data_IF_815515018879
#
_entry.id   IF_815515018879
#
_cell.length_a   1.000
_cell.length_b   1.000
_cell.length_c   1.000
_cell.angle_alpha   90.00
_cell.angle_beta   90.00
_cell.angle_gamma   90.00
#
_symmetry.space_group_name_H-M   'P 1'
#
loop_
_entity.id
_entity.type
_entity.pdbx_description
1 polymer ?
#
# COMPACT_ATOMS: atom_id res chain seq x y z
N UNK A 1 11.58 1.25 -30.85
CA UNK A 1 10.12 0.98 -30.05
C UNK A 1 10.59 -0.18 -28.78
N UNK A 2 9.99 0.02 -27.85
CA UNK A 2 10.08 -0.39 -26.36
C UNK A 2 8.16 -0.38 -25.99
N UNK A 3 8.18 -0.88 -24.95
CA UNK A 3 6.62 -1.54 -24.38
C UNK A 3 7.13 -1.94 -22.98
N UNK A 4 5.87 -1.04 -22.50
CA UNK A 4 6.30 -1.82 -20.60
C UNK A 4 4.71 -2.03 -19.99
N UNK A 5 4.39 -2.85 -19.36
CA UNK A 5 3.28 -2.85 -18.78
C UNK A 5 2.80 -2.05 -17.28
N UNK A 6 2.27 -1.87 -17.49
CA UNK A 6 1.35 -1.48 -15.75
C UNK A 6 -0.19 -1.76 -15.60
N UNK A 7 -0.19 -2.25 -14.11
CA UNK A 7 -1.55 -2.55 -13.47
C UNK A 7 -2.08 -0.97 -14.03
N UNK A 8 -3.14 -1.13 -14.21
CA UNK A 8 -3.81 0.12 -14.43
C UNK A 8 -5.58 -0.35 -13.44
N UNK A 9 -5.86 0.11 -12.58
CA UNK A 9 -7.72 0.19 -11.85
C UNK A 9 -7.42 -1.46 -12.30
N UNK A 10 -7.25 -2.50 -11.92
CA UNK A 10 -7.27 -4.18 -11.84
C UNK A 10 -6.87 -4.80 -12.96
N UNK A 11 -6.16 -4.03 -14.13
CA UNK A 11 -5.72 -4.84 -15.01
C UNK A 11 -4.56 -4.56 -15.56
N UNK A 12 -3.52 -5.29 -16.01
CA UNK A 12 -2.78 -5.31 -17.23
C UNK A 12 -2.41 -4.55 -18.38
N UNK A 13 -1.65 -3.34 -18.72
CA UNK A 13 -2.20 -2.99 -19.41
C UNK A 13 -0.45 -2.19 -20.00
N UNK A 14 -0.74 -2.72 -21.97
CA UNK A 14 0.77 -2.42 -22.47
C UNK A 14 0.68 -0.93 -22.80
N UNK A 15 1.87 -0.84 -22.81
CA UNK A 15 2.28 0.87 -23.17
C UNK A 15 3.40 1.04 -24.19
N UNK A 16 3.10 1.01 -25.52
CA UNK A 16 4.06 1.38 -26.59
C UNK A 16 4.62 2.93 -26.38
N UNK A 17 5.81 2.80 -26.62
CA UNK A 17 7.12 3.83 -26.47
C UNK A 17 8.02 4.11 -27.79
N UNK A 18 8.07 5.27 -28.16
CA UNK A 18 9.37 5.10 -28.77
C UNK A 18 10.78 5.91 -27.85
N UNK A 19 11.66 6.02 -28.73
CA UNK A 19 13.13 5.77 -27.81
C UNK A 19 13.57 7.64 -27.47
N UNK A 20 12.70 7.85 -28.24
CA UNK A 20 13.36 9.70 -27.76
C UNK A 20 13.10 10.44 -26.39
N UNK A 21 14.04 10.85 -25.78
CA UNK A 21 13.95 10.61 -24.26
C UNK A 21 14.33 12.62 -24.15
N UNK A 22 13.58 13.02 -23.08
CA UNK A 22 13.99 14.63 -22.91
C UNK A 22 15.26 14.87 -22.81
N UNK A 23 16.03 15.82 -23.31
CA UNK A 23 17.44 15.80 -22.97
C UNK A 23 17.65 17.61 -23.09
N UNK A 24 18.52 18.09 -22.05
CA UNK A 24 19.29 19.36 -21.92
C UNK A 24 20.31 19.35 -21.61
N UNK A 25 21.05 19.98 -23.14
CA UNK A 25 22.78 20.23 -23.30
C UNK A 25 23.26 18.77 -23.29
N UNK A 26 22.82 18.14 -24.02
CA UNK A 26 22.86 16.37 -24.07
C UNK A 26 23.25 15.36 -23.01
N UNK A 27 22.43 16.12 -21.99
CA UNK A 27 22.13 15.31 -20.77
C UNK A 27 20.77 14.92 -20.83
N UNK A 28 19.99 13.58 -20.06
CA UNK A 28 18.56 13.01 -19.52
C UNK A 28 18.62 14.20 -18.84
N UNK A 29 17.15 15.29 -18.35
CA UNK A 29 16.34 15.73 -17.81
C UNK A 29 16.03 15.19 -16.78
N UNK A 30 15.49 13.69 -16.43
CA UNK A 30 14.59 13.04 -15.88
C UNK A 30 15.57 12.03 -15.23
N UNK A 31 14.67 10.38 -15.03
CA UNK A 31 15.41 9.56 -14.26
C UNK A 31 16.42 9.18 -15.42
N UNK A 32 17.90 8.68 -15.00
CA UNK A 32 19.10 8.21 -15.30
C UNK A 32 19.85 7.72 -14.41
N UNK A 33 20.60 6.42 -15.06
CA UNK A 33 21.61 5.47 -14.18
C UNK A 33 22.97 6.90 -14.29
N UNK A 34 23.20 6.78 -13.50
CA UNK A 34 24.73 7.95 -13.38
C UNK A 34 25.97 7.10 -13.13
N UNK A 35 25.64 5.50 -12.92
CA UNK A 35 26.99 4.80 -12.83
C UNK A 35 27.28 4.27 -14.02
N UNK A 36 25.64 4.07 -14.96
CA UNK A 36 26.01 3.46 -16.59
C UNK A 36 25.08 4.63 -17.27
N UNK A 37 25.22 5.58 -18.15
CA UNK A 37 24.53 5.96 -18.83
C UNK A 37 24.32 5.53 -19.85
N UNK A 38 24.51 4.34 -20.11
CA UNK A 38 24.32 3.03 -21.35
C UNK A 38 22.88 2.63 -21.15
N UNK A 39 22.73 2.25 -19.73
CA UNK A 39 21.63 2.14 -19.22
C UNK A 39 19.80 2.84 -19.79
N UNK A 40 19.42 2.19 -20.25
CA UNK A 40 18.23 3.01 -21.01
C UNK A 40 17.08 2.60 -20.81
N UNK A 41 16.67 1.89 -20.10
CA UNK A 41 15.31 0.96 -19.16
C UNK A 41 14.70 1.88 -18.39
N UNK A 42 15.70 2.02 -17.60
CA UNK A 42 14.86 3.42 -16.47
C UNK A 42 14.11 5.02 -17.10
N UNK A 43 15.23 5.27 -17.74
CA UNK A 43 14.61 6.55 -18.90
C UNK A 43 13.36 6.17 -19.24
N UNK A 44 13.10 5.12 -20.00
CA UNK A 44 12.39 4.25 -21.22
C UNK A 44 10.76 4.05 -19.99
N UNK A 45 10.93 3.06 -18.89
CA UNK A 45 10.23 3.28 -18.22
C UNK A 45 9.61 4.06 -17.94
N UNK A 46 10.20 5.34 -16.86
CA UNK A 46 9.69 6.31 -16.88
C UNK A 46 8.65 7.61 -17.98
N UNK A 47 9.57 7.29 -19.40
CA UNK A 47 8.44 7.74 -20.50
C UNK A 47 7.45 6.90 -20.21
N UNK A 48 7.06 5.87 -20.46
CA UNK A 48 6.09 4.97 -20.58
C UNK A 48 5.32 5.28 -19.59
N UNK A 49 5.95 5.08 -18.04
CA UNK A 49 4.85 5.83 -16.81
C UNK A 49 4.64 7.50 -17.59
N UNK A 50 4.83 7.87 -17.57
CA UNK A 50 4.23 9.44 -17.66
C UNK A 50 3.59 10.02 -19.00
N UNK A 51 3.42 8.62 -19.95
CA UNK A 51 2.45 8.94 -21.42
C UNK A 51 1.15 7.85 -20.18
N UNK A 52 1.37 6.94 -19.79
CA UNK A 52 0.04 6.93 -18.12
C UNK A 52 -0.77 7.75 -18.07
N UNK A 53 0.79 9.03 -16.88
CA UNK A 53 0.35 9.93 -16.01
C UNK A 53 -0.56 10.94 -17.14
N UNK A 54 0.00 10.95 -18.53
CA UNK A 54 -0.40 12.20 -19.48
C UNK A 54 0.35 12.80 -19.83
N UNK A 55 1.51 13.44 -19.06
CA UNK A 55 2.72 14.08 -19.40
C UNK A 55 3.98 13.48 -18.22
N UNK A 56 5.03 13.86 -18.28
CA UNK A 56 6.07 14.47 -17.17
C UNK A 56 5.47 14.85 -16.06
N UNK A 57 5.19 16.39 -16.44
CA UNK A 57 4.35 17.07 -15.02
C UNK A 57 3.58 16.78 -14.55
N UNK A 58 2.33 15.94 -15.05
CA UNK A 58 1.51 15.08 -14.21
C UNK A 58 1.70 13.96 -13.88
N UNK A 59 3.11 13.34 -13.65
CA UNK A 59 3.70 12.15 -13.10
C UNK A 59 3.76 12.67 -11.96
N UNK A 60 4.61 14.41 -11.64
CA UNK A 60 5.27 14.88 -10.34
C UNK A 60 4.39 14.77 -9.35
N UNK A 61 5.13 14.71 -8.12
CA UNK A 61 4.55 15.00 -7.01
C UNK A 61 3.62 13.83 -6.24
N UNK A 62 3.45 12.49 -7.70
CA UNK A 62 2.85 11.16 -7.41
C UNK A 62 3.54 10.47 -5.58
N UNK A 63 2.89 9.91 -4.89
CA UNK A 63 3.04 8.81 -3.81
C UNK A 63 3.89 7.75 -4.40
N UNK A 64 4.56 7.19 -3.59
CA UNK A 64 5.28 5.95 -3.97
C UNK A 64 4.77 4.57 -4.07
N UNK A 65 3.73 4.75 -2.80
CA UNK A 65 2.74 3.16 -3.33
C UNK A 65 2.07 2.95 -4.31
N UNK A 66 1.02 4.73 -4.68
CA UNK A 66 0.35 4.47 -6.32
C UNK A 66 1.44 4.20 -7.06
N UNK A 67 2.55 4.32 -7.25
CA UNK A 67 3.42 4.12 -8.18
C UNK A 67 3.95 2.60 -8.03
N UNK A 68 4.20 2.27 -7.17
CA UNK A 68 4.48 0.79 -6.59
C UNK A 68 3.14 -0.12 -7.19
N UNK A 69 2.13 -0.17 -6.81
CA UNK A 69 0.90 -0.46 -7.19
C UNK A 69 0.32 -0.81 -8.72
N UNK A 70 0.91 0.35 -9.48
CA UNK A 70 0.80 0.59 -10.82
C UNK A 70 2.03 -0.57 -11.35
N UNK A 71 3.27 -0.42 -10.73
CA UNK A 71 4.10 -1.23 -11.20
C UNK A 71 4.13 -2.65 -11.16
N UNK A 72 3.35 -3.15 -10.09
CA UNK A 72 2.98 -4.55 -9.59
C UNK A 72 1.57 -5.34 -9.12
N UNK A 73 0.67 -4.34 -9.22
CA UNK A 73 -0.31 -4.83 -9.00
C UNK A 73 -0.68 -5.17 -7.66
N UNK A 74 0.21 -5.07 -6.81
CA UNK A 74 0.56 -5.30 -5.27
C UNK A 74 -0.53 -4.46 -4.32
N UNK A 75 -0.37 -4.72 -3.20
CA UNK A 75 -1.53 -4.20 -2.41
C UNK A 75 -0.77 -3.41 -1.83
N UNK A 76 -1.50 -2.10 -1.97
CA UNK A 76 -0.58 -0.77 -0.95
C UNK A 76 -0.95 -0.60 0.52
N UNK A 77 -0.33 -0.43 1.79
CA UNK A 77 -0.68 -0.11 3.12
C UNK A 77 0.10 0.87 3.49
N UNK A 78 -0.48 2.34 3.98
CA UNK A 78 0.23 3.29 4.68
C UNK A 78 -0.04 3.68 6.02
N UNK A 79 1.16 4.06 6.37
CA UNK A 79 0.99 3.79 7.93
C UNK A 79 1.82 5.56 8.43
N UNK A 80 0.69 6.13 9.16
CA UNK A 80 1.44 7.35 9.43
C UNK A 80 1.91 6.79 10.68
N UNK A 81 3.35 7.63 10.96
CA UNK A 81 4.48 7.51 11.96
C UNK A 81 4.02 8.77 13.00
N UNK A 82 3.77 8.50 14.17
CA UNK A 82 4.02 9.62 15.40
C UNK A 82 5.58 9.81 15.80
N UNK A 83 5.81 10.66 15.36
CA UNK A 83 6.80 11.66 15.73
C UNK A 83 7.12 11.87 17.34
N UNK A 84 6.01 12.37 17.78
CA UNK A 84 6.27 13.10 18.99
C UNK A 84 6.30 12.16 19.96
N UNK A 85 5.68 11.34 19.93
CA UNK A 85 5.69 9.80 21.06
C UNK A 85 5.14 8.93 20.70
N UNK A 86 5.50 8.07 19.93
CA UNK A 86 4.44 6.88 19.31
C UNK A 86 4.72 5.65 20.53
N UNK A 87 3.23 5.91 20.67
CA UNK A 87 3.38 4.30 21.79
C UNK A 87 3.80 3.25 21.87
N UNK A 88 4.57 2.36 22.95
CA UNK A 88 5.40 1.25 22.67
C UNK A 88 4.72 0.09 21.88
N UNK A 89 3.70 -0.12 22.07
CA UNK A 89 2.85 -0.99 21.49
C UNK A 89 2.63 -0.91 20.06
N UNK A 90 2.60 0.65 19.22
CA UNK A 90 2.72 0.81 17.93
C UNK A 90 4.05 1.15 17.44
N UNK A 91 5.26 0.87 18.15
CA UNK A 91 6.47 0.47 17.64
C UNK A 91 6.69 -0.96 17.74
N UNK A 92 6.09 -1.98 18.04
CA UNK A 92 6.22 -2.99 18.17
C UNK A 92 5.29 -3.74 17.22
N UNK A 93 4.37 -3.62 16.86
CA UNK A 93 3.51 -3.30 15.64
C UNK A 93 3.69 -3.13 14.59
N UNK A 94 4.50 -2.15 14.28
CA UNK A 94 5.55 -1.43 12.99
C UNK A 94 6.48 -2.59 13.08
N UNK A 95 7.14 -2.98 13.80
CA UNK A 95 8.09 -3.84 14.14
C UNK A 95 8.22 -5.13 13.36
N UNK A 96 7.07 -5.94 13.91
CA UNK A 96 6.66 -7.17 13.27
C UNK A 96 5.89 -6.88 11.99
N UNK A 97 5.56 -5.85 11.14
CA UNK A 97 5.00 -5.58 10.26
C UNK A 97 6.13 -5.34 9.16
N UNK A 98 7.04 -4.61 9.08
CA UNK A 98 8.15 -4.81 8.63
C UNK A 98 9.42 -5.74 8.26
N UNK A 99 9.47 -6.44 9.56
CA UNK A 99 9.38 -8.07 9.54
C UNK A 99 8.93 -8.93 8.89
N UNK A 100 7.99 -8.46 8.79
CA UNK A 100 7.00 -10.01 8.06
C UNK A 100 7.13 -9.53 6.35
N UNK A 101 6.89 -8.26 5.89
CA UNK A 101 6.71 -7.53 4.95
C UNK A 101 8.19 -7.82 3.90
N UNK A 102 9.35 -7.36 4.98
CA UNK A 102 10.72 -7.81 4.06
C UNK A 102 10.89 -9.25 4.07
N UNK A 103 10.45 -10.41 5.16
CA UNK A 103 10.69 -11.16 5.16
C UNK A 103 9.70 -12.00 3.28
N UNK A 104 8.71 -11.55 3.46
CA UNK A 104 7.77 -11.85 2.32
C UNK A 104 7.88 -10.94 0.86
N UNK A 105 9.33 -10.12 1.08
CA UNK A 105 9.97 -9.67 -0.19
C UNK A 105 8.95 -8.64 -0.25
N UNK A 106 8.02 -8.01 0.24
CA UNK A 106 6.91 -6.80 -0.43
C UNK A 106 8.16 -5.36 -0.11
N UNK A 107 7.79 -4.43 -0.83
CA UNK A 107 8.26 -3.44 -1.07
C UNK A 107 8.34 -2.47 -0.20
N UNK A 108 9.17 -1.62 0.45
CA UNK A 108 8.57 -1.35 1.65
C UNK A 108 9.30 0.25 1.35
N UNK A 109 8.77 1.23 1.46
CA UNK A 109 9.59 2.59 1.56
C UNK A 109 8.82 3.74 3.02
N UNK A 110 9.63 4.72 2.91
CA UNK A 110 9.36 6.04 3.85
C UNK A 110 9.18 6.84 3.30
N UNK A 111 8.65 8.32 3.62
CA UNK A 111 9.13 9.57 3.54
C UNK A 111 9.04 10.43 4.62
N UNK A 112 9.09 11.66 3.98
CA UNK A 112 9.53 12.80 5.53
C UNK A 112 8.54 14.07 4.60
N UNK A 113 7.27 14.23 5.06
CA UNK A 113 6.61 15.79 5.04
C UNK A 113 7.52 16.70 4.43
N UNK A 114 7.05 17.37 3.58
CA UNK A 114 7.46 18.77 3.56
C UNK A 114 6.96 19.69 4.41
N UNK A 115 7.12 20.71 4.86
CA UNK A 115 6.45 21.70 6.12
C UNK A 115 6.01 22.83 5.31
N UNK A 116 4.71 23.46 5.87
CA UNK A 116 4.60 24.98 5.84
C UNK A 116 5.41 25.79 4.99
N UNK A 117 6.87 25.92 5.95
CA UNK A 117 7.62 26.76 5.77
C UNK A 117 9.07 26.25 4.72
N UNK A 118 8.94 25.11 4.66
CA UNK A 118 9.52 24.47 3.58
C UNK A 118 8.82 23.33 2.40
N UNK A 119 7.96 24.21 1.70
CA UNK A 119 7.18 22.98 0.77
C UNK A 119 7.70 22.48 -0.20
N UNK A 120 9.08 22.93 -0.65
CA UNK A 120 9.93 21.52 -1.64
C UNK A 120 10.54 20.53 -0.74
N UNK A 121 11.00 19.59 -1.82
CA UNK A 121 11.78 18.66 -1.05
C UNK A 121 13.10 19.51 -0.85
N UNK A 122 13.43 19.36 0.39
CA UNK A 122 14.88 19.84 1.22
C UNK A 122 15.21 19.03 2.21
N UNK A 123 16.68 19.51 1.95
CA UNK A 123 17.98 18.88 2.62
C UNK A 123 17.93 19.49 4.21
N UNK A 124 18.14 18.45 4.75
CA UNK A 124 17.78 18.60 6.98
C UNK A 124 18.71 18.66 7.36
N UNK A 125 19.10 19.07 8.37
CA UNK A 125 20.56 19.48 9.29
C UNK A 125 20.93 17.97 9.85
N UNK A 126 20.07 16.78 9.29
CA UNK A 126 20.55 15.42 9.64
C UNK A 126 21.06 14.28 8.19
N UNK A 127 21.17 15.46 7.01
CA UNK A 127 21.43 14.86 6.11
C UNK A 127 20.15 13.89 5.40
N UNK A 128 19.03 13.83 5.53
CA UNK A 128 17.87 13.41 5.22
C UNK A 128 17.21 13.95 4.22
N UNK A 129 16.39 13.92 3.64
CA UNK A 129 15.13 14.61 2.58
C UNK A 129 14.24 14.66 2.98
N UNK A 130 13.41 16.12 3.15
CA UNK A 130 11.79 15.86 3.00
C UNK A 130 11.14 16.07 1.53
N UNK A 131 10.24 15.65 1.05
CA UNK A 131 9.09 15.35 0.45
C UNK A 131 9.89 14.35 -0.28
N UNK A 132 10.93 13.23 -0.34
CA UNK A 132 11.16 12.26 -1.04
C UNK A 132 11.23 11.23 -0.43
N UNK A 133 10.84 10.34 -1.08
CA UNK A 133 10.71 8.49 -1.17
C UNK A 133 11.78 7.91 -0.64
N UNK A 134 11.96 7.27 0.70
CA UNK A 134 13.31 6.01 0.62
C UNK A 134 12.70 4.83 0.17
N UNK A 135 13.73 4.19 -0.16
CA UNK A 135 13.48 2.73 0.01
C UNK A 135 14.25 2.00 1.36
N UNK A 136 13.14 1.00 2.10
CA UNK A 136 13.54 -0.14 3.07
C UNK A 136 14.27 -1.03 3.05
N UNK A 137 15.61 -1.36 3.02
CA UNK A 137 16.19 -2.80 2.22
C UNK A 137 16.09 -3.58 3.35
N UNK A 138 16.24 -3.44 4.30
CA UNK A 138 16.60 -4.47 5.56
C UNK A 138 16.64 -3.69 7.33
N UNK A 139 16.02 -4.50 7.88
CA UNK A 139 15.84 -4.59 9.40
C UNK A 139 16.54 -5.86 9.80
N UNK A 140 17.32 -5.71 10.92
CA UNK A 140 18.26 -6.21 12.01
C UNK A 140 18.58 -5.63 12.95
N UNK A 141 18.52 -6.54 14.26
CA UNK A 141 19.35 -6.73 15.44
C UNK A 141 20.31 -6.72 15.65
N UNK A 142 21.47 -5.69 16.13
CA UNK A 142 22.72 -5.57 16.26
C UNK A 142 23.06 -5.84 17.89
N UNK A 143 23.97 -6.65 17.62
CA UNK A 143 24.32 -7.03 19.55
C UNK A 143 25.95 -5.97 19.42
N UNK A 144 25.56 -5.22 20.64
CA UNK A 144 26.51 -4.63 20.79
C UNK A 144 26.94 -4.92 22.03
N UNK A 145 28.63 -3.90 22.81
CA UNK A 145 28.81 -3.87 23.66
C UNK A 145 27.67 -3.72 24.83
N UNK A 146 26.72 -2.75 24.73
CA UNK A 146 26.32 -2.43 25.49
C UNK A 146 24.51 -2.87 25.37
N UNK A 147 24.45 -3.55 24.61
CA UNK A 147 23.23 -4.40 24.25
C UNK A 147 22.93 -4.61 22.76
N UNK A 148 21.48 -4.84 22.76
CA UNK A 148 20.98 -5.13 21.23
C UNK A 148 19.99 -4.10 20.61
N UNK A 149 20.65 -3.38 19.75
CA UNK A 149 19.98 -2.60 18.82
C UNK A 149 19.45 -2.71 17.61
N UNK A 150 18.57 -2.19 17.55
CA UNK A 150 17.51 -2.76 16.43
C UNK A 150 17.77 -1.43 15.33
N UNK A 151 18.21 -1.95 14.18
CA UNK A 151 19.00 -1.14 13.11
C UNK A 151 18.06 -1.44 11.82
N UNK A 152 17.89 -0.14 10.91
CA UNK A 152 16.99 0.35 10.05
C UNK A 152 17.83 0.40 9.05
N UNK A 153 17.70 -0.18 7.30
CA UNK A 153 18.77 0.23 6.22
C UNK A 153 17.57 0.68 5.15
N UNK A 154 18.13 2.07 4.69
CA UNK A 154 17.53 3.41 3.94
C UNK A 154 18.21 3.12 2.97
N UNK A 155 17.46 3.59 2.07
CA UNK A 155 18.14 3.74 0.66
C UNK A 155 17.45 5.31 -0.04
N UNK A 156 18.22 6.32 -0.43
CA UNK A 156 18.21 7.08 -1.30
C UNK A 156 18.02 7.08 -2.70
N UNK A 157 17.18 6.91 -3.29
CA UNK A 157 17.07 6.50 -4.82
C UNK A 157 17.88 7.86 -5.78
N UNK A 158 17.96 9.18 -5.37
CA UNK A 158 18.61 10.58 -6.06
C UNK A 158 19.77 10.56 -6.02
N UNK A 159 21.04 10.46 -5.00
CA UNK A 159 22.50 10.88 -4.80
C UNK A 159 22.88 10.10 -3.67
N UNK A 160 23.88 9.36 -4.63
CA UNK A 160 25.31 8.35 -3.59
C UNK A 160 25.70 9.55 -2.84
N UNK A 161 25.48 10.64 -2.50
CA UNK A 161 26.14 11.61 -1.53
C UNK A 161 25.04 12.22 -0.50
N UNK A 162 23.93 11.37 -0.38
CA UNK A 162 23.16 12.33 0.39
C UNK A 162 22.42 11.16 1.44
N UNK A 163 23.06 11.34 2.00
CA UNK A 163 22.55 10.04 3.40
C UNK A 163 22.66 10.59 4.96
N UNK A 164 22.19 10.28 5.46
CA UNK A 164 22.28 9.98 6.95
C UNK A 164 23.29 10.34 7.68
N UNK A 165 23.36 11.66 8.50
CA UNK A 165 24.79 11.90 8.92
C UNK A 165 24.80 11.74 10.63
N UNK A 166 23.57 10.87 11.35
CA UNK A 166 23.31 10.71 12.65
C UNK A 166 24.24 9.15 13.23
N UNK A 167 23.59 8.99 14.13
CA UNK A 167 24.23 7.44 14.89
C UNK A 167 23.61 6.58 13.96
N UNK A 168 24.71 5.58 13.80
CA UNK A 168 24.69 4.68 12.79
C UNK A 168 24.44 4.48 11.31
N UNK A 169 24.84 6.26 10.63
CA UNK A 169 25.50 6.24 9.43
C UNK A 169 27.02 6.05 9.49
N UNK A 170 27.04 5.87 8.09
CA UNK A 170 28.33 5.41 6.99
C UNK A 170 29.42 5.85 7.81
N UNK A 171 29.75 7.38 8.90
CA UNK A 171 30.71 7.96 9.38
C UNK A 171 30.51 7.83 10.74
N UNK A 172 29.22 7.09 11.42
CA UNK A 172 29.33 7.40 13.25
C UNK A 172 30.05 6.44 13.61
N UNK A 173 31.22 7.23 14.73
CA UNK A 173 31.79 6.42 15.27
C UNK A 173 31.44 5.02 16.12
N UNK A 174 29.72 4.66 16.10
CA UNK A 174 29.40 3.80 16.52
C UNK A 174 29.42 2.30 16.19
N UNK A 175 30.12 2.18 14.63
CA UNK A 175 30.54 1.40 14.08
C UNK A 175 31.84 1.11 14.96
N UNK A 176 32.33 1.85 15.31
CA UNK A 176 34.20 1.49 16.02
C UNK A 176 34.19 0.29 16.88
N UNK A 177 33.41 0.71 17.42
CA UNK A 177 33.01 -0.44 18.55
C UNK A 177 32.38 -2.25 18.57
N UNK A 178 31.75 -2.05 17.26
CA UNK A 178 31.21 -3.41 16.52
C UNK A 178 32.24 -4.34 16.39
N UNK A 179 31.73 -5.87 16.94
CA UNK A 179 33.18 -6.39 16.08
C UNK A 179 32.82 -6.97 14.47
N UNK A 180 33.83 -7.13 14.00
CA UNK A 180 33.99 -7.67 12.74
C UNK A 180 33.12 -8.25 12.24
N UNK A 181 32.62 -9.52 12.87
CA UNK A 181 31.78 -10.56 12.77
C UNK A 181 30.41 -9.98 12.47
N UNK A 182 29.92 -9.16 13.11
CA UNK A 182 28.27 -8.02 13.01
C UNK A 182 28.52 -7.33 12.31
N UNK A 183 29.69 -7.09 11.44
CA UNK A 183 29.68 -5.90 10.72
C UNK A 183 29.63 -6.13 9.29
N UNK A 184 30.36 -7.76 9.19
CA UNK A 184 30.06 -8.38 7.70
C UNK A 184 28.89 -9.39 7.72
N UNK A 185 27.68 -9.46 8.90
CA UNK A 185 26.71 -9.51 9.07
C UNK A 185 25.66 -8.62 8.47
N UNK A 186 25.67 -7.49 8.67
CA UNK A 186 25.41 -5.87 8.35
C UNK A 186 25.73 -5.43 6.55
N UNK A 187 26.79 -6.22 6.10
CA UNK A 187 27.31 -6.55 5.45
C UNK A 187 27.93 -4.49 5.14
N UNK A 188 28.15 -3.62 6.23
CA UNK A 188 28.75 -2.67 6.47
C UNK A 188 29.96 -2.33 5.91
N UNK A 189 29.75 -1.35 4.95
CA UNK A 189 30.96 -0.66 4.32
C UNK A 189 30.47 1.24 4.15
N UNK A 190 31.68 1.81 4.42
CA UNK A 190 31.26 3.09 4.10
C UNK A 190 31.52 3.58 2.45
N UNK A 191 30.30 3.77 1.89
CA UNK A 191 30.21 3.73 0.90
C UNK A 191 29.63 4.64 -0.15
N UNK A 192 28.95 5.62 0.97
CA UNK A 192 28.79 7.18 -0.04
C UNK A 192 27.49 6.40 -0.90
N UNK A 193 27.01 5.50 -1.05
CA UNK A 193 26.05 4.96 -1.88
C UNK A 193 24.41 5.47 -1.86
N UNK A 194 24.62 6.22 -1.16
CA UNK A 194 23.03 6.23 -1.04
C UNK A 194 22.29 5.95 0.05
N UNK A 195 23.02 4.52 0.55
CA UNK A 195 22.43 3.44 1.29
C UNK A 195 22.91 3.59 3.19
N UNK A 196 22.29 3.83 3.86
CA UNK A 196 22.71 3.98 5.22
C UNK A 196 21.94 3.53 5.85
N UNK A 197 22.50 2.81 7.30
CA UNK A 197 21.63 2.32 8.37
C UNK A 197 21.16 3.45 9.34
N UNK A 198 20.78 3.35 10.56
CA UNK A 198 19.81 4.05 11.83
C UNK A 198 19.55 3.11 12.25
N UNK A 199 19.10 4.00 13.56
CA UNK A 199 18.29 3.23 14.56
C UNK A 199 16.98 2.98 14.19
N UNK A 200 16.51 2.25 14.74
CA UNK A 200 14.74 1.96 14.43
C UNK A 200 13.98 3.61 15.17
N UNK A 201 14.49 3.61 16.34
CA UNK A 201 14.53 4.67 17.17
C UNK A 201 14.43 6.12 16.25
N UNK A 202 15.58 6.60 16.06
CA UNK A 202 15.38 7.55 14.91
C UNK A 202 14.71 7.48 13.66
N UNK A 203 14.53 6.39 13.45
CA UNK A 203 13.50 6.54 12.40
C UNK A 203 12.10 6.85 12.60
N UNK A 204 11.48 6.57 14.10
CA UNK A 204 10.45 6.81 14.15
C UNK A 204 10.08 8.74 14.37
N UNK A 205 11.63 8.88 15.08
CA UNK A 205 11.83 10.50 15.23
C UNK A 205 11.73 11.27 14.10
N UNK A 206 11.92 10.89 12.83
CA UNK A 206 12.54 11.39 11.49
C UNK A 206 11.46 10.87 10.35
N UNK A 207 11.07 10.51 10.54
CA UNK A 207 10.20 9.63 9.20
C UNK A 207 8.91 10.23 9.50
N UNK A 208 7.61 10.28 8.70
CA UNK A 208 6.65 10.68 8.97
C UNK A 208 5.75 9.62 8.27
N UNK A 209 6.08 9.27 7.81
CA UNK A 209 4.93 7.80 6.68
C UNK A 209 5.99 6.79 6.33
N UNK A 210 5.18 5.39 6.59
CA UNK A 210 5.33 4.20 6.05
C UNK A 210 4.35 3.27 5.07
N UNK A 211 5.13 3.24 3.87
CA UNK A 211 4.56 2.90 2.57
C UNK A 211 4.91 1.35 2.24
N UNK A 212 4.08 0.12 2.32
CA UNK A 212 4.49 -0.89 2.15
C UNK A 212 3.71 -1.13 1.11
N UNK A 213 4.21 -2.15 -0.26
CA UNK A 213 3.71 -2.52 -1.35
C UNK A 213 3.70 -4.10 -1.37
N UNK A 214 2.68 -4.68 -0.39
CA UNK A 214 2.47 -6.30 -0.52
C UNK A 214 2.70 -6.80 -2.08
N UNK A 215 3.22 -7.92 -2.46
CA UNK A 215 3.54 -9.00 -3.12
C UNK A 215 2.11 -10.14 -3.08
N UNK A 216 1.31 -9.61 -3.96
CA UNK A 216 0.24 -10.65 -4.44
C UNK A 216 0.84 -11.89 -5.41
N UNK A 217 0.02 -13.32 -5.11
CA UNK A 217 0.36 -13.94 -6.10
C UNK A 217 0.69 -14.04 -7.92
N UNK A 218 -0.05 -12.75 -7.99
CA UNK A 218 -0.36 -12.49 -10.05
C UNK A 218 1.35 -11.63 -9.68
N UNK A 219 1.74 -10.57 -8.47
CA UNK A 219 3.05 -10.12 -8.90
C UNK A 219 3.81 -11.03 -8.41
N UNK A 220 4.07 -12.12 -7.50
CA UNK A 220 5.25 -12.99 -7.32
C UNK A 220 5.53 -13.51 -9.04
N UNK A 221 4.96 -13.79 -9.86
CA UNK A 221 5.04 -13.98 -10.48
C UNK A 221 5.54 -13.47 -11.98
N UNK A 222 5.89 -12.27 -11.86
CA UNK A 222 6.15 -11.30 -13.07
C UNK A 222 7.26 -10.95 -12.39
N UNK A 223 8.13 -11.64 -10.90
CA UNK A 223 9.27 -11.48 -10.20
C UNK A 223 10.32 -12.78 -10.37
N UNK A 224 10.05 -13.90 -10.91
CA UNK A 224 10.34 -14.83 -10.98
C UNK A 224 10.64 -15.52 -12.38
N UNK A 225 12.14 -15.67 -12.78
CA UNK A 225 12.85 -16.03 -14.24
C UNK A 225 12.33 -17.57 -14.32
N UNK A 226 12.49 -18.24 -15.06
CA UNK A 226 11.79 -19.43 -15.61
C UNK A 226 13.15 -20.68 -14.98
N UNK A 227 14.17 -19.99 -14.36
CA UNK A 227 14.76 -20.90 -13.64
C UNK A 227 14.93 -20.92 -11.82
N UNK A 228 13.94 -19.71 -11.23
CA UNK A 228 13.62 -20.28 -9.72
C UNK A 228 12.49 -21.19 -9.86
N UNK A 229 13.05 -22.46 -9.50
CA UNK A 229 12.07 -23.29 -9.16
C UNK A 229 11.55 -22.80 -7.34
N UNK A 230 10.47 -23.08 -7.42
CA UNK A 230 9.69 -22.00 -6.44
C UNK A 230 9.73 -23.17 -5.39
N UNK A 231 10.07 -23.41 -4.70
CA UNK A 231 10.21 -23.66 -3.66
C UNK A 231 8.70 -24.04 -3.01
N UNK A 232 8.33 -25.49 -2.83
CA UNK A 232 6.69 -25.86 -2.65
C UNK A 232 6.59 -24.65 -1.11
N UNK A 233 5.50 -23.91 -1.27
CA UNK A 233 5.63 -23.21 -0.11
C UNK A 233 5.01 -24.47 0.97
N UNK A 234 5.71 -23.93 2.38
CA UNK A 234 4.88 -25.25 3.20
C UNK A 234 3.46 -25.34 4.01
N UNK A 235 2.54 -26.41 3.61
CA UNK A 235 1.38 -26.56 4.11
C UNK A 235 1.02 -25.97 5.34
N UNK A 236 -0.24 -24.75 4.88
CA UNK A 236 -0.61 -23.39 6.33
C UNK A 236 0.55 -22.15 5.71
N UNK A 237 1.25 -22.17 5.18
CA UNK A 237 1.37 -20.62 4.76
C UNK A 237 0.27 -19.66 4.18
N UNK A 238 -0.10 -18.43 5.00
CA UNK A 238 -1.31 -17.95 5.18
C UNK A 238 -0.85 -16.73 3.61
N UNK A 239 -1.55 -16.87 2.54
CA UNK A 239 -1.63 -16.32 1.31
C UNK A 239 -2.82 -15.23 0.94
N UNK A 240 -2.69 -14.21 0.47
CA UNK A 240 -3.36 -12.86 0.21
C UNK A 240 -4.68 -13.79 -0.83
N UNK A 241 -5.98 -13.24 -0.41
CA UNK A 241 -6.77 -13.66 -1.24
C UNK A 241 -7.57 -12.41 -1.48
N UNK A 242 -7.92 -11.86 -2.80
CA UNK A 242 -8.34 -10.64 -3.08
C UNK A 242 -9.44 -10.49 -3.50
N UNK A 243 -10.55 -9.84 -3.86
CA UNK A 243 -11.59 -9.57 -3.63
C UNK A 243 -11.59 -7.89 -4.46
N UNK A 244 -11.95 -7.81 -6.06
CA UNK A 244 -12.26 -6.47 -6.56
C UNK A 244 -13.53 -6.35 -7.08
N UNK A 245 -14.40 -5.08 -6.87
CA UNK A 245 -15.45 -4.74 -7.14
C UNK A 245 -14.83 -2.97 -7.72
N UNK A 246 -15.35 -2.83 -8.96
CA UNK A 246 -14.98 -1.59 -9.67
C UNK A 246 -16.77 -1.12 -9.68
N UNK A 247 -16.67 0.19 -8.59
CA UNK A 247 -18.32 1.03 -8.47
C UNK A 247 -18.27 2.57 -9.28
N UNK A 248 -19.60 3.22 -8.44
CA UNK A 248 -19.20 4.62 -8.94
C UNK A 248 -20.17 5.51 -7.84
N UNK A 249 -19.98 6.60 -7.83
CA UNK A 249 -20.70 7.70 -7.08
C UNK A 249 -21.46 8.26 -8.14
N UNK A 250 -22.48 8.48 -8.08
CA UNK A 250 -23.61 9.43 -8.92
C UNK A 250 -24.64 10.13 -8.23
N UNK A 251 -24.24 11.72 -8.72
CA UNK A 251 -25.38 12.73 -7.99
C UNK A 251 -26.97 12.10 -7.91
N UNK A 252 -27.53 12.05 -6.66
CA UNK A 252 -29.08 12.20 -6.64
C UNK A 252 -28.94 10.99 -6.81
N UNK A 253 -27.94 9.51 -6.84
CA UNK A 253 -28.50 8.39 -6.23
C UNK A 253 -27.12 7.68 -5.59
N UNK A 254 -26.11 6.97 -6.02
CA UNK A 254 -25.13 6.88 -5.38
C UNK A 254 -24.23 7.59 -4.45
N UNK A 255 -24.41 8.66 -4.93
CA UNK A 255 -23.35 9.75 -3.70
C UNK A 255 -24.39 10.70 -2.92
N UNK A 256 -25.80 10.79 -3.04
CA UNK A 256 -26.95 11.53 -2.13
C UNK A 256 -26.49 11.86 -0.95
N UNK A 257 -26.43 10.58 -0.29
CA UNK A 257 -26.58 10.45 0.65
C UNK A 257 -25.52 9.50 1.50
N UNK A 258 -25.05 9.34 2.85
CA UNK A 258 -24.56 8.27 3.59
C UNK A 258 -24.87 6.52 3.19
N UNK A 259 -26.00 6.58 3.72
CA UNK A 259 -26.59 4.57 3.58
C UNK A 259 -26.94 4.73 1.59
N UNK A 260 -27.02 5.55 0.76
CA UNK A 260 -27.01 5.17 -0.82
C UNK A 260 -25.60 4.92 -1.44
N UNK A 261 -24.58 5.15 -0.66
CA UNK A 261 -23.53 4.82 -1.12
C UNK A 261 -23.30 3.23 -1.63
N UNK A 262 -22.33 2.71 -2.68
CA UNK A 262 -22.34 1.57 -2.71
C UNK A 262 -21.61 0.82 -1.51
N UNK A 263 -22.59 -0.22 -1.39
CA UNK A 263 -22.21 -1.64 -0.46
C UNK A 263 -21.63 -2.75 -0.71
N UNK A 264 -20.64 -3.45 0.14
CA UNK A 264 -19.73 -4.57 -0.63
C UNK A 264 -20.49 -5.38 0.75
N UNK A 265 -20.84 -6.62 0.81
CA UNK A 265 -21.06 -7.43 1.43
C UNK A 265 -19.56 -8.50 1.67
N UNK A 266 -18.76 -8.77 2.77
CA UNK A 266 -17.73 -9.86 2.78
C UNK A 266 -17.90 -10.72 3.86
N UNK A 267 -18.47 -12.00 3.54
CA UNK A 267 -18.43 -12.94 4.44
C UNK A 267 -16.91 -14.26 4.69
N UNK A 268 -16.91 -13.99 5.71
CA UNK A 268 -15.43 -14.39 6.34
C UNK A 268 -15.57 -15.85 7.19
N UNK A 269 -14.81 -16.84 6.40
CA UNK A 269 -14.98 -18.15 6.96
C UNK A 269 -13.60 -18.60 7.12
N UNK A 270 -13.14 -19.02 8.15
CA UNK A 270 -12.13 -19.51 8.44
C UNK A 270 -12.13 -21.09 8.71
N UNK A 271 -11.55 -21.71 7.70
CA UNK A 271 -11.23 -23.58 7.71
C UNK A 271 -9.93 -23.58 8.44
N UNK A 272 -9.93 -23.00 9.79
CA UNK A 272 -8.71 -23.81 9.97
C UNK A 272 -8.18 -25.02 10.65
N UNK A 273 -7.64 -26.08 9.96
CA UNK A 273 -7.13 -27.28 9.65
C UNK A 273 -6.07 -27.44 10.72
N UNK A 274 -6.47 -26.78 12.48
CA UNK A 274 -5.49 -26.69 13.58
C UNK A 274 -5.54 -25.75 13.90
N UNK A 275 -5.40 -24.42 13.49
CA UNK A 275 -5.41 -22.67 13.76
C UNK A 275 -5.84 -22.56 14.95
N UNK A 276 -4.92 -22.08 15.83
CA UNK A 276 -6.32 -21.81 17.15
C UNK A 276 -6.66 -20.05 17.56
N UNK A 277 -5.27 -19.56 16.05
CA UNK A 277 -5.84 -18.29 16.40
C UNK A 277 -7.20 -17.77 15.24
N UNK A 278 -8.19 -17.30 16.23
CA UNK A 278 -9.18 -17.02 15.20
C UNK A 278 -9.46 -15.50 14.41
N UNK A 279 -8.63 -14.69 14.72
CA UNK A 279 -8.28 -13.38 13.77
C UNK A 279 -7.40 -13.80 13.01
N UNK A 280 -7.44 -12.92 11.59
CA UNK A 280 -7.09 -12.30 10.80
C UNK A 280 -6.99 -11.08 9.82
N UNK A 281 -5.74 -10.99 9.25
CA UNK A 281 -5.41 -9.56 8.44
C UNK A 281 -6.38 -9.53 7.81
N UNK A 282 -7.48 -8.38 7.37
CA UNK A 282 -7.72 -7.68 6.39
C UNK A 282 -7.33 -6.35 5.77
N UNK A 283 -7.04 -6.31 4.64
CA UNK A 283 -6.54 -4.78 4.39
C UNK A 283 -7.86 -4.57 2.94
N UNK A 284 -8.16 -3.53 3.19
CA UNK A 284 -8.81 -2.62 2.29
C UNK A 284 -8.40 -1.53 1.98
N UNK A 285 -8.64 -1.38 0.53
CA UNK A 285 -8.04 -0.40 -0.27
C UNK A 285 -9.11 0.17 -1.16
N UNK A 286 -9.11 1.75 -1.12
CA UNK A 286 -10.21 2.29 -2.06
C UNK A 286 -9.66 3.37 -2.90
N UNK A 287 -9.42 3.16 -4.29
CA UNK A 287 -8.91 3.58 -4.98
C UNK A 287 -9.92 4.33 -6.20
N UNK A 288 -9.48 5.90 -6.61
CA UNK A 288 -10.01 6.71 -7.27
C UNK A 288 -9.67 6.61 -9.14
N UNK A 289 -10.61 5.99 -9.57
CA UNK A 289 -9.77 6.12 -11.01
C UNK A 289 -10.33 7.78 -11.78
N UNK A 290 -8.89 7.94 -11.40
CA UNK A 290 -8.65 9.57 -12.03
C UNK A 290 -8.34 9.14 -13.47
N UNK A 291 -8.92 8.64 -14.54
CA UNK A 291 -8.16 8.68 -15.50
C UNK A 291 -7.42 9.64 -16.47
N UNK A 292 -7.33 11.28 -15.92
CA UNK A 292 -7.11 11.74 -16.22
C UNK A 292 -6.58 13.01 -15.23
N UNK A 293 -4.89 13.45 -15.36
CA UNK A 293 -4.91 14.66 -14.03
C UNK A 293 -5.08 15.70 -14.78
N UNK A 294 -6.15 16.09 -15.21
CA UNK A 294 -6.54 17.91 -15.51
C UNK A 294 -5.93 18.09 -14.45
N UNK A 295 -5.28 19.28 -15.03
CA UNK A 295 -4.67 20.72 -14.17
C UNK A 295 -5.80 21.26 -13.13
N UNK A 296 -7.09 21.32 -13.83
CA UNK A 296 -8.29 22.44 -13.69
C UNK A 296 -9.62 22.33 -13.51
N UNK A 297 -9.94 20.74 -13.56
CA UNK A 297 -11.02 20.43 -13.58
C UNK A 297 -12.26 20.06 -12.71
N UNK A 298 -11.68 21.18 -11.31
CA UNK A 298 -12.88 20.90 -10.37
C UNK A 298 -12.17 20.81 -8.76
N UNK A 299 -12.88 20.96 -8.15
CA UNK A 299 -12.42 20.25 -6.13
C UNK A 299 -11.92 19.13 -6.13
N UNK A 300 -10.70 18.62 -5.38
CA UNK A 300 -10.19 16.86 -5.22
C UNK A 300 -11.47 16.25 -4.69
N UNK A 301 -11.85 15.30 -4.93
CA UNK A 301 -13.19 14.36 -4.68
C UNK A 301 -12.02 13.79 -3.51
N UNK A 302 -12.39 14.17 -2.09
CA UNK A 302 -12.00 13.32 -1.12
C UNK A 302 -12.90 11.71 -0.32
N UNK A 303 -12.05 11.15 -0.73
CA UNK A 303 -12.14 9.52 -0.42
C UNK A 303 -12.81 8.66 1.14
N UNK A 304 -12.79 8.06 1.29
CA UNK A 304 -12.76 7.35 2.20
C UNK A 304 -13.91 5.62 2.81
N UNK A 305 -13.92 5.25 3.22
CA UNK A 305 -14.84 3.94 3.39
C UNK A 305 -14.68 3.80 5.00
N UNK A 306 -16.07 3.20 5.47
CA UNK A 306 -16.46 2.53 6.86
C UNK A 306 -16.71 1.08 6.68
N UNK A 307 -16.35 0.47 7.68
CA UNK A 307 -16.42 -1.07 8.01
C UNK A 307 -16.85 -1.07 8.77
N UNK A 308 -18.26 -1.91 8.96
CA UNK A 308 -19.64 -2.47 9.87
C UNK A 308 -19.32 -4.26 9.97
N UNK A 309 -19.64 -4.77 10.74
CA UNK A 309 -19.76 -6.30 11.18
C UNK A 309 -21.37 -6.50 11.45
N UNK A 310 -22.28 -7.27 10.35
CA UNK A 310 -23.51 -7.17 10.53
C UNK A 310 -23.40 -8.44 12.12
N UNK A 311 -24.52 -7.97 12.93
CA UNK A 311 -24.99 -8.21 14.03
C UNK A 311 -25.84 -9.78 13.75
N UNK A 312 -25.78 -11.09 13.98
CA UNK A 312 -26.53 -12.28 14.19
C UNK A 312 -27.60 -11.62 14.44
N UNK A 313 -28.45 -12.30 13.36
CA UNK A 313 -30.09 -12.56 13.30
C UNK A 313 -30.57 -10.99 12.31
N UNK A 314 -29.13 -10.12 11.66
CA UNK A 314 -30.02 -9.43 11.19
C UNK A 314 -30.76 -9.52 10.10
N UNK A 315 -31.94 -8.89 9.50
CA UNK A 315 -32.04 -9.33 7.94
C UNK A 315 -31.66 -8.38 6.98
N UNK A 316 -30.59 -8.65 6.37
CA UNK A 316 -29.84 -8.30 5.03
C UNK A 316 -30.35 -7.67 4.55
N UNK A 317 -31.24 -8.60 3.59
CA UNK A 317 -33.04 -7.99 2.77
C UNK A 317 -33.69 -6.77 2.84
N UNK A 318 -34.11 -6.47 4.31
CA UNK A 318 -34.70 -5.27 4.79
C UNK A 318 -33.50 -4.72 5.31
N UNK A 319 -32.20 -4.73 5.59
CA UNK A 319 -31.16 -3.68 5.24
C UNK A 319 -31.20 -2.84 3.83
N UNK A 320 -31.06 -3.63 2.92
CA UNK A 320 -31.29 -3.21 1.50
C UNK A 320 -32.52 -2.09 1.10
N UNK A 321 -33.28 -3.19 1.75
CA UNK A 321 -34.86 -2.10 1.62
C UNK A 321 -35.32 -1.26 2.20
N UNK A 322 -34.18 -1.09 3.66
CA UNK A 322 -34.23 0.13 4.61
C UNK A 322 -34.06 1.08 4.49
N UNK A 323 -34.43 2.34 5.51
CA UNK A 323 -34.71 3.57 5.69
C UNK A 323 -33.26 3.44 6.56
N UNK A 324 -32.17 4.64 6.79
CA UNK A 324 -31.54 5.16 7.55
C UNK A 324 -31.80 4.58 9.15
N UNK A 325 -32.67 4.26 9.98
CA UNK A 325 -33.26 3.49 10.87
C UNK A 325 -32.80 1.66 10.95
N UNK A 326 -32.82 1.39 9.76
CA UNK A 326 -32.45 0.16 10.03
C UNK A 326 -30.96 -0.39 10.01
N UNK A 327 -29.93 1.00 9.26
CA UNK A 327 -28.91 0.37 9.06
C UNK A 327 -28.07 0.79 10.57
N UNK A 328 -28.30 1.99 11.25
CA UNK A 328 -27.62 1.70 12.83
C UNK A 328 -27.78 0.59 13.71
N UNK A 329 -28.99 0.12 13.49
CA UNK A 329 -29.39 -1.05 14.68
C UNK A 329 -29.14 -2.23 14.76
N UNK A 330 -28.87 -2.73 13.49
CA UNK A 330 -28.13 -4.25 13.15
C UNK A 330 -26.67 -4.25 12.54
N UNK A 331 -26.23 -3.35 12.77
CA UNK A 331 -24.38 -3.16 12.30
C UNK A 331 -23.61 -2.70 13.96
N UNK A 332 -22.51 -3.71 13.30
CA UNK A 332 -21.34 -3.18 15.04
C UNK A 332 -20.19 -2.32 13.88
N UNK A 333 -20.44 -1.11 14.54
CA UNK A 333 -19.02 -0.79 13.85
C UNK A 333 -17.68 -0.93 14.16
N UNK A 334 -16.58 -1.46 12.90
CA UNK A 334 -15.45 -2.14 13.54
C UNK A 334 -14.36 -0.75 13.02
N UNK A 335 -14.37 -0.13 12.00
CA UNK A 335 -13.56 1.16 12.15
C UNK A 335 -13.76 1.54 10.36
N UNK A 336 -12.56 2.52 10.02
CA UNK A 336 -12.94 3.87 8.97
C UNK A 336 -11.42 3.29 8.41
N UNK A 337 -11.34 4.23 6.87
CA UNK A 337 -10.29 4.26 6.46
C UNK A 337 -9.13 5.29 7.23
N UNK A 338 -9.83 6.07 8.23
CA UNK A 338 -9.46 7.58 9.02
C UNK A 338 -9.55 8.40 8.34
N UNK A 339 -8.68 9.64 8.29
CA UNK A 339 -9.17 10.86 7.43
C UNK A 339 -9.38 10.90 6.13
N UNK A 340 -10.00 11.33 5.10
CA UNK A 340 -10.64 11.88 3.75
C UNK A 340 -9.12 11.96 2.67
N UNK A 341 -9.10 11.73 2.36
CA UNK A 341 -7.85 11.85 1.64
C UNK A 341 -8.00 12.49 0.16
N UNK A 342 -7.46 13.52 -0.37
CA UNK A 342 -7.71 13.62 -1.89
C UNK A 342 -6.67 13.30 -2.98
N UNK A 343 -5.58 11.98 -1.71
CA UNK A 343 -5.16 11.35 -2.63
C UNK A 343 -5.76 10.42 -3.25
N UNK A 344 -4.98 9.48 -4.36
CA UNK A 344 -5.95 8.55 -4.98
C UNK A 344 -6.20 6.97 -4.68
N UNK A 345 -5.62 6.77 -3.90
CA UNK A 345 -5.88 5.85 -2.84
C UNK A 345 -5.77 5.99 -1.48
N UNK A 346 -6.81 4.99 -0.36
CA UNK A 346 -6.64 5.14 0.90
C UNK A 346 -6.50 3.66 1.05
N UNK A 347 -5.96 2.98 1.84
CA UNK A 347 -5.97 1.89 2.38
C UNK A 347 -6.03 1.71 3.47
N UNK A 348 -6.60 -0.06 4.89
CA UNK A 348 -6.33 0.44 5.97
C UNK A 348 -6.33 -0.83 6.56
N UNK A 349 -5.69 -1.41 7.35
CA UNK A 349 -5.39 -2.74 7.88
C UNK A 349 -6.63 -3.12 9.06
N UNK A 350 -7.16 -4.25 8.92
CA UNK A 350 -7.64 -4.08 10.06
C UNK A 350 -7.81 -5.91 10.59
N UNK A 351 -7.17 -6.12 11.84
CA UNK A 351 -7.69 -7.45 12.56
C UNK A 351 -9.19 -7.87 12.67
N UNK A 352 -9.46 -9.28 12.11
CA UNK A 352 -11.14 -9.12 11.79
C UNK A 352 -11.24 -10.65 12.20
N UNK A 353 -12.37 -11.33 12.87
CA UNK A 353 -12.91 -12.52 12.81
C UNK A 353 -13.89 -13.28 11.87
N UNK A 354 -13.98 -14.62 12.05
CA UNK A 354 -15.03 -15.22 11.35
C UNK A 354 -16.53 -14.37 11.34
N UNK A 355 -17.24 -13.58 10.18
CA UNK A 355 -18.57 -12.91 10.09
C UNK A 355 -18.38 -12.22 9.08
N UNK A 356 -19.89 -11.65 9.14
CA UNK A 356 -20.31 -11.04 7.85
C UNK A 356 -20.08 -9.33 7.94
N UNK A 357 -19.57 -8.83 6.85
CA UNK A 357 -18.83 -7.36 7.54
C UNK A 357 -19.47 -6.68 5.90
N UNK A 358 -20.19 -5.78 6.27
CA UNK A 358 -20.43 -4.31 5.13
C UNK A 358 -19.47 -3.47 5.03
N UNK A 359 -18.77 -2.79 3.90
CA UNK A 359 -17.63 -1.98 3.33
C UNK A 359 -18.77 -1.13 2.64
N UNK A 360 -18.73 0.28 3.39
CA UNK A 360 -18.78 1.47 2.00
C UNK A 360 -18.28 2.45 1.78
N UNK A 361 -17.55 2.13 0.29
CA UNK A 361 -16.95 3.57 -0.12
C UNK A 361 -17.48 4.60 -0.18
N UNK A 362 -17.33 5.80 0.32
CA UNK A 362 -17.76 6.74 -0.02
C UNK A 362 -17.11 7.94 -0.47
N UNK A 363 -17.70 9.29 -0.39
CA UNK A 363 -16.66 10.44 -0.34
C UNK A 363 -17.02 11.42 0.69
N UNK A 364 -16.08 12.15 0.87
CA UNK A 364 -16.30 13.61 2.43
C UNK A 364 -17.78 14.40 2.01
N UNK A 365 -18.10 15.39 0.47
CA UNK A 365 -19.07 15.64 0.17
C UNK A 365 -20.30 14.77 -0.27
N UNK A 366 -21.27 15.30 -0.06
CA UNK A 366 -22.33 14.66 -0.82
C UNK A 366 -22.34 14.69 -2.16
N UNK A 367 -23.15 14.23 -3.38
CA UNK A 367 -23.14 14.68 -4.83
C UNK A 367 -21.64 14.72 -5.57
N UNK A 368 -20.70 14.05 -4.86
CA UNK A 368 -19.74 14.13 -5.46
C UNK A 368 -19.66 13.30 -6.15
N UNK A 369 -19.15 13.26 -7.66
CA UNK A 369 -18.97 11.95 -8.68
C UNK A 369 -17.95 11.05 -9.11
N UNK A 370 -17.76 9.97 -9.26
CA UNK A 370 -16.52 9.28 -9.93
C UNK A 370 -16.51 7.74 -9.94
N UNK A 371 -15.79 7.16 -10.53
CA UNK A 371 -15.21 5.76 -10.71
C UNK A 371 -14.11 5.64 -9.66
N UNK A 372 -14.35 4.54 -8.99
CA UNK A 372 -13.51 3.82 -8.35
C UNK A 372 -13.42 1.99 -8.00
N UNK A 373 -11.89 1.78 -7.60
CA UNK A 373 -11.65 0.35 -7.67
C UNK A 373 -11.68 0.32 -5.81
N UNK A 374 -12.14 -0.75 -5.81
CA UNK A 374 -12.09 -1.32 -4.06
C UNK A 374 -11.98 -2.52 -4.31
N UNK A 375 -10.74 -2.88 -3.67
CA UNK A 375 -9.64 -3.90 -3.11
C UNK A 375 -10.09 -4.36 -1.97
N UNK A 376 -10.54 -5.72 -1.64
CA UNK A 376 -10.44 -6.27 -0.27
C UNK A 376 -9.17 -7.39 -0.12
N UNK A 377 -8.37 -7.35 0.44
CA UNK A 377 -7.61 -8.74 0.64
C UNK A 377 -7.80 -9.35 2.10
N UNK A 378 -7.70 -10.83 2.41
CA UNK A 378 -7.78 -11.33 3.55
C UNK A 378 -6.90 -12.45 3.41
N UNK A 379 -5.76 -12.48 4.83
CA UNK A 379 -5.01 -13.75 4.64
C UNK A 379 -5.77 -15.29 5.02
N UNK A 380 -5.64 -16.20 4.21
CA UNK A 380 -6.41 -17.27 4.14
C UNK A 380 -5.27 -18.67 3.84
N UNK A 381 -6.16 -19.84 5.14
CA UNK A 381 -4.97 -20.95 4.41
C UNK A 381 -5.32 -21.81 3.29
N UNK A 382 -6.54 -21.66 3.27
CA UNK A 382 -7.62 -22.47 2.09
C UNK A 382 -8.90 -21.87 1.84
N UNK A 383 -9.25 -21.13 0.31
CA UNK A 383 -10.52 -20.90 0.60
C UNK A 383 -11.98 -21.14 1.57
N UNK A 384 -12.72 -20.01 1.86
CA UNK A 384 -13.12 -19.43 1.28
C UNK A 384 -13.91 -18.20 1.87
N UNK A 385 -13.42 -17.21 1.25
CA UNK A 385 -13.88 -16.00 1.33
C UNK A 385 -15.11 -15.18 0.53
N UNK A 386 -16.02 -15.13 1.05
CA UNK A 386 -17.20 -14.89 -0.25
C UNK A 386 -17.67 -13.21 -0.07
N UNK A 387 -17.07 -12.58 -0.91
CA UNK A 387 -17.33 -11.62 -1.25
C UNK A 387 -18.25 -11.04 -2.40
N UNK A 388 -19.65 -10.57 -1.84
CA UNK A 388 -20.88 -10.05 -2.89
C UNK A 388 -20.82 -8.54 -2.94
N UNK A 389 -21.33 -7.82 -4.16
CA UNK A 389 -21.78 -6.35 -3.90
C UNK A 389 -23.40 -6.48 -3.60
N UNK A 390 -23.39 -5.72 -2.67
CA UNK A 390 -25.32 -5.29 -2.23
C UNK A 390 -25.80 -4.72 -3.25
N UNK A 391 -25.37 -3.51 -3.76
CA UNK A 391 -25.91 -2.07 -4.50
C UNK A 391 -27.13 -2.46 -5.37
N UNK A 392 -28.18 -2.06 -5.04
CA UNK A 392 -29.74 -2.06 -5.16
C UNK A 392 -29.91 -3.27 -6.86
N UNK A 393 -29.38 -4.16 -6.69
CA UNK A 393 -29.48 -5.17 -7.59
C UNK A 393 -30.73 -6.10 -7.19
N UNK A 394 -31.51 -5.96 -6.91
CA UNK A 394 -32.89 -6.52 -6.41
C UNK A 394 -32.78 -8.21 -6.76
N UNK A 395 -32.56 -8.35 -8.04
CA UNK A 395 -32.64 -9.78 -8.73
C UNK A 395 -31.16 -10.64 -8.14
N UNK A 396 -30.08 -10.01 -7.51
CA UNK A 396 -29.29 -11.40 -7.53
C UNK A 396 -28.87 -11.89 -5.98
N UNK A 397 -29.42 -11.27 -5.09
CA UNK A 397 -29.57 -11.66 -3.95
C UNK A 397 -30.39 -12.75 -3.95
N UNK A 398 -31.28 -13.37 -4.58
CA UNK A 398 -31.85 -14.65 -4.41
C UNK A 398 -30.53 -15.53 -4.64
N UNK A 399 -30.04 -15.46 -5.99
CA UNK A 399 -29.43 -16.80 -6.48
C UNK A 399 -28.57 -16.52 -5.96
N UNK A 400 -27.50 -15.38 -5.22
CA UNK A 400 -26.50 -15.60 -4.51
C UNK A 400 -26.23 -16.18 -3.11
N UNK A 401 -27.90 -16.28 -2.27
CA UNK A 401 -28.23 -16.70 -1.46
C UNK A 401 -28.14 -18.56 -1.35
N UNK A 402 -28.52 -19.16 -2.70
CA UNK A 402 -28.91 -20.51 -2.94
C UNK A 402 -27.48 -20.62 -3.15
N UNK A 403 -26.56 -19.78 -3.71
CA UNK A 403 -25.26 -20.46 -3.73
C UNK A 403 -24.55 -20.79 -2.79
N UNK A 404 -25.11 -19.71 -1.61
CA UNK A 404 -24.24 -19.44 -0.43
C UNK A 404 -24.54 -20.78 0.49
N UNK A 405 -25.37 -21.48 0.30
CA UNK A 405 -26.19 -22.45 0.99
C UNK A 405 -25.96 -24.40 -0.18
N UNK A 406 -25.46 -23.93 -1.04
CA UNK A 406 -24.94 -25.18 -2.15
C UNK A 406 -23.12 -25.52 -1.62
N UNK A 407 -22.92 -24.86 -1.25
CA UNK A 407 -21.36 -25.18 -1.20
C UNK A 407 -21.24 -25.29 0.37
N UNK A 408 -21.86 -25.09 0.92
CA UNK A 408 -21.27 -25.98 2.48
C UNK A 408 -21.70 -27.45 2.89
N UNK A 409 -22.01 -27.94 1.51
CA UNK A 409 -22.49 -29.50 1.43
C UNK A 409 -21.91 -30.14 -0.27
N UNK A 410 -20.50 -30.06 -0.19
CA UNK A 410 -19.70 -31.19 -0.70
C UNK A 410 -18.17 -31.22 -0.60
#
# INVERSE_FOLDING_TARGET
>A
MFHFRFWLFGEWNDVVIDDRLPCYKGNFVFCRNNKDPNELWAPLLEKAYAKVCGSYQLMAGGRMADGLVDFTGGIDESIILDQQSPPPELKEEIKRLLSQALARKSMVGCNIFPTEKDPNAGLLHNGLVSGHAFSITQMKDLNTQNGVVTLIRCLNPWNDSIEWNGDWGDNSLLWDGVAEEEKRKFKFQRLHDGEFWMSYDDFFTNFHELQICHRTPESVGLFETASSTSLPSPENELTWHEEMFHGKWKKGESAEKYWTNPQYLIKLEFTDGGIKEKWRTMIIALMFKRRQLKLNDGQPVLIGFDVYRVKNGANLRKHIEGSQKYYMVHLDYVGDSGRYTVHRSVSKRFKVRPGTYIIIPNTFVCDDVGEYLLRIFTETVEGQTLAIELTNNKENLVSSFHSIKSRSHT
#
